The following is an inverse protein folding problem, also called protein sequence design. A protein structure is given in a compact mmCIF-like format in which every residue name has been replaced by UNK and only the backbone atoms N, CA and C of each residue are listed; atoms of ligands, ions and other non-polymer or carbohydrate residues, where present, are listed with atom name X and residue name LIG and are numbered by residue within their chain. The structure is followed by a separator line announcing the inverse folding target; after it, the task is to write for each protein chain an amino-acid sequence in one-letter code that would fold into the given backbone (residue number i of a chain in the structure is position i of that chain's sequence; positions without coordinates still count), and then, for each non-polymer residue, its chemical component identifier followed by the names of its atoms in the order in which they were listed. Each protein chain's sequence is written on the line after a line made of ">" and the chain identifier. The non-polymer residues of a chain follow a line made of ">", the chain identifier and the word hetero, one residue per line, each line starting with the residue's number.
data_IF_022433181314
#
_entry.id   IF_022433181314
#
_cell.length_a   1.000
_cell.length_b   1.000
_cell.length_c   1.000
_cell.angle_alpha   90.00
_cell.angle_beta   90.00
_cell.angle_gamma   90.00
#
_symmetry.space_group_name_H-M   'P 1'
#
loop_
_entity.id
_entity.type
_entity.pdbx_description
1 polymer ?
#
# COMPACT_ATOMS: atom_id res chain seq x y z
N UNK A 1 9.07 33.05 20.23
CA UNK A 1 8.77 31.77 19.83
C UNK A 1 9.84 30.48 19.75
N UNK A 2 9.61 29.57 20.52
CA UNK A 2 10.77 28.56 20.30
C UNK A 2 9.94 27.74 19.68
N UNK A 3 10.70 27.32 18.39
CA UNK A 3 10.71 26.08 17.69
C UNK A 3 10.66 25.09 17.93
N UNK A 4 9.78 24.07 18.81
CA UNK A 4 10.63 22.73 19.24
C UNK A 4 11.05 21.69 17.49
N UNK A 5 11.74 21.72 17.57
CA UNK A 5 13.07 20.94 16.22
C UNK A 5 12.00 19.66 17.06
N UNK A 6 10.95 18.86 16.10
CA UNK A 6 10.59 17.84 16.51
C UNK A 6 11.77 16.65 16.20
N UNK A 7 12.65 16.45 16.88
CA UNK A 7 13.65 15.15 16.17
C UNK A 7 13.09 14.08 15.56
N UNK A 8 13.61 14.08 14.56
CA UNK A 8 12.63 12.54 13.43
C UNK A 8 13.14 11.53 14.17
N UNK A 9 12.51 10.43 13.69
CA UNK A 9 12.98 9.03 14.51
C UNK A 9 13.83 8.54 12.88
N UNK A 10 14.79 8.11 13.37
CA UNK A 10 15.11 6.97 12.58
C UNK A 10 15.46 5.61 12.50
N UNK A 11 15.28 5.09 11.28
CA UNK A 11 15.24 3.27 11.54
C UNK A 11 16.40 2.97 12.19
N UNK A 12 16.19 1.63 12.89
CA UNK A 12 17.56 0.60 13.40
C UNK A 12 18.05 0.13 12.57
N UNK A 13 17.14 -0.04 11.02
CA UNK A 13 17.57 -0.73 10.12
C UNK A 13 17.85 -0.47 8.86
N UNK A 14 18.77 -0.56 8.17
CA UNK A 14 18.28 0.21 6.97
C UNK A 14 18.17 -1.15 5.93
N UNK A 15 17.59 -0.85 4.33
CA UNK A 15 17.60 -1.90 3.53
C UNK A 15 18.67 -1.32 2.61
N UNK A 16 18.84 -2.53 1.42
CA UNK A 16 20.16 -1.88 0.90
C UNK A 16 19.68 -1.37 -0.24
N UNK A 17 18.69 -1.04 -0.56
CA UNK A 17 18.09 -0.06 -1.54
C UNK A 17 17.80 0.02 -3.11
N UNK A 18 17.98 -1.60 -3.46
CA UNK A 18 17.98 -2.44 -4.46
C UNK A 18 16.66 -3.43 -4.69
N UNK A 19 16.28 -3.82 -3.22
CA UNK A 19 14.89 -4.30 -3.40
C UNK A 19 13.80 -4.13 -4.34
N UNK A 20 13.09 -4.68 -5.23
CA UNK A 20 12.11 -4.94 -6.11
C UNK A 20 10.98 -5.48 -5.77
N UNK A 21 9.84 -5.24 -6.39
CA UNK A 21 8.46 -6.14 -6.56
C UNK A 21 8.12 -6.61 -7.85
N UNK A 22 7.55 -7.56 -8.43
CA UNK A 22 6.65 -8.27 -9.56
C UNK A 22 5.20 -8.13 -8.98
N UNK A 23 4.19 -7.47 -9.51
CA UNK A 23 3.16 -7.26 -9.09
C UNK A 23 2.44 -7.92 -10.28
N UNK A 24 1.65 -8.59 -9.84
CA UNK A 24 1.40 -9.64 -11.01
C UNK A 24 -0.33 -9.13 -11.14
N UNK A 25 -0.60 -8.59 -12.06
CA UNK A 25 -1.95 -8.56 -11.95
C UNK A 25 -3.13 -8.88 -12.99
N UNK A 26 -4.75 -8.98 -13.16
CA UNK A 26 -5.65 -9.16 -14.27
C UNK A 26 -5.32 -8.60 -15.70
N UNK A 27 -4.49 -7.21 -15.18
CA UNK A 27 -4.38 -6.43 -16.49
C UNK A 27 -2.74 -6.79 -17.15
N UNK A 28 -2.32 -7.34 -16.43
CA UNK A 28 -0.55 -7.47 -16.53
C UNK A 28 0.31 -7.07 -15.65
N UNK A 29 1.76 -7.27 -15.61
CA UNK A 29 2.72 -6.83 -14.86
C UNK A 29 3.28 -5.33 -14.08
N UNK A 30 3.21 -5.26 -13.14
CA UNK A 30 3.71 -3.89 -12.65
C UNK A 30 5.23 -4.12 -11.72
N UNK A 31 6.00 -3.76 -12.15
CA UNK A 31 7.45 -3.75 -12.03
C UNK A 31 7.42 -2.36 -10.90
N UNK A 32 8.02 -2.95 -9.13
CA UNK A 32 8.30 -1.43 -8.63
C UNK A 32 9.76 -1.35 -8.43
N UNK A 33 10.40 -0.87 -7.85
CA UNK A 33 11.55 -0.67 -7.00
C UNK A 33 11.11 -0.12 -5.89
N UNK A 34 11.68 -0.23 -4.66
CA UNK A 34 11.21 0.41 -3.14
C UNK A 34 12.38 1.34 -2.73
N UNK A 35 11.69 1.81 -1.77
CA UNK A 35 12.54 3.09 -1.19
C UNK A 35 12.58 2.93 0.45
N UNK A 36 13.67 1.35 0.51
CA UNK A 36 14.27 1.27 2.21
C UNK A 36 15.03 2.21 2.81
N UNK A 37 15.11 3.65 2.58
CA UNK A 37 15.79 4.19 3.25
C UNK A 37 14.93 5.31 4.23
N UNK A 38 13.65 5.98 3.06
CA UNK A 38 12.75 6.42 3.46
C UNK A 38 11.60 5.88 4.09
N UNK A 39 11.34 4.80 3.99
CA UNK A 39 10.15 3.72 4.56
C UNK A 39 10.21 2.21 5.07
N UNK A 40 11.55 1.86 5.57
CA UNK A 40 12.13 0.85 6.09
C UNK A 40 10.82 -0.35 6.53
N UNK A 41 10.12 0.28 7.44
CA UNK A 41 9.14 -0.01 8.04
C UNK A 41 7.85 -1.09 6.77
N UNK A 42 7.65 -0.01 6.54
CA UNK A 42 6.45 -0.49 5.05
C UNK A 42 7.26 -1.19 3.96
N UNK A 43 8.67 -1.03 3.49
CA UNK A 43 9.27 -1.82 2.49
C UNK A 43 9.41 -3.42 3.03
N UNK A 44 9.94 -3.59 4.95
CA UNK A 44 9.99 -5.09 5.45
C UNK A 44 8.60 -5.46 5.41
N UNK A 45 7.95 -4.65 5.72
CA UNK A 45 5.88 -5.10 6.06
C UNK A 45 5.46 -5.82 4.94
N UNK A 46 6.23 -4.80 3.31
CA UNK A 46 5.40 -5.28 2.35
C UNK A 46 6.06 -6.34 1.77
N UNK A 47 7.65 -6.56 1.79
CA UNK A 47 8.17 -7.70 1.53
C UNK A 47 7.84 -9.08 2.48
N UNK A 48 7.60 -9.25 3.72
CA UNK A 48 7.08 -9.67 4.53
C UNK A 48 5.67 -10.75 4.05
N UNK A 49 4.72 -9.52 3.88
CA UNK A 49 3.57 -10.17 3.49
C UNK A 49 3.45 -10.42 1.95
N UNK A 50 4.06 -10.02 1.47
CA UNK A 50 4.33 -10.82 0.03
C UNK A 50 4.74 -12.05 -0.11
N UNK A 51 5.39 -12.10 0.51
CA UNK A 51 6.22 -13.09 0.83
C UNK A 51 5.51 -14.86 1.62
N UNK A 52 4.94 -14.52 2.18
CA UNK A 52 3.94 -14.90 2.86
C UNK A 52 2.64 -15.56 1.73
N UNK A 53 2.76 -14.80 0.73
CA UNK A 53 1.10 -14.85 -0.57
C UNK A 53 0.28 -14.26 0.20
N UNK A 54 0.08 -13.28 0.68
CA UNK A 54 -0.94 -12.88 1.38
C UNK A 54 -1.66 -11.58 0.54
N UNK A 55 -1.32 -11.02 -0.43
CA UNK A 55 -1.59 -10.69 -1.43
C UNK A 55 -2.36 -11.19 -2.87
N UNK A 56 -1.88 -12.86 -2.83
CA UNK A 56 -2.48 -13.70 -3.49
C UNK A 56 -3.90 -13.56 -3.73
N UNK A 57 -5.23 -13.47 -4.89
CA UNK A 57 -5.56 -13.25 -5.32
C UNK A 57 -7.03 -12.03 -4.86
N UNK A 58 -6.05 -11.21 -3.69
CA UNK A 58 -6.89 -9.77 -3.70
C UNK A 58 -7.04 -9.00 -4.81
N UNK A 59 -8.33 -8.00 -4.51
CA UNK A 59 -8.41 -7.20 -5.13
C UNK A 59 -7.83 -5.98 -4.83
N UNK A 60 -8.21 -5.12 -6.22
CA UNK A 60 -7.62 -3.72 -6.39
C UNK A 60 -9.52 -3.37 -5.93
N UNK A 61 -10.17 -2.92 -4.69
CA UNK A 61 -11.01 -2.68 -4.45
C UNK A 61 -11.78 -1.27 -4.40
N UNK A 62 -10.42 -0.60 -4.87
CA UNK A 62 -11.14 1.21 -4.90
C UNK A 62 -10.00 1.98 -5.92
N UNK A 63 -10.69 2.38 -7.12
CA UNK A 63 -10.00 3.42 -7.08
C UNK A 63 -10.34 5.06 -7.60
N UNK A 64 -9.81 6.02 -7.49
CA UNK A 64 -10.05 7.40 -7.99
C UNK A 64 -9.39 7.40 -9.83
N UNK A 65 -10.17 7.96 -10.38
CA UNK A 65 -9.13 8.19 -11.55
C UNK A 65 -8.85 9.63 -11.54
N UNK A 66 -7.18 10.01 -12.02
CA UNK A 66 -6.75 11.15 -11.86
C UNK A 66 -6.01 11.38 -10.49
N UNK A 67 -6.02 9.97 -9.34
CA UNK A 67 -5.77 9.71 -8.04
C UNK A 67 -4.73 8.69 -7.78
N UNK A 68 -5.60 7.91 -7.41
CA UNK A 68 -4.85 6.60 -7.02
C UNK A 68 -6.11 5.30 -7.60
N UNK A 69 -4.78 4.15 -7.71
CA UNK A 69 -5.58 2.72 -7.30
C UNK A 69 -5.71 2.65 -5.72
N UNK A 70 -6.14 1.54 -5.15
CA UNK A 70 -6.33 0.91 -3.94
C UNK A 70 -6.41 -0.90 -3.63
N UNK A 71 -5.15 -1.22 -3.20
CA UNK A 71 -5.55 -2.59 -2.98
C UNK A 71 -4.85 -2.93 -1.48
N UNK A 72 -4.70 -4.69 -1.44
CA UNK A 72 -4.09 -5.17 -0.14
C UNK A 72 -5.21 -5.50 0.65
N UNK A 73 -6.31 -5.20 0.61
CA UNK A 73 -7.53 -5.63 1.80
C UNK A 73 -7.98 -7.02 1.61
N UNK A 74 -7.68 -7.71 2.49
CA UNK A 74 -7.54 -9.21 3.03
C UNK A 74 -9.46 -9.78 2.53
N UNK A 75 -10.54 -8.76 3.19
CA UNK A 75 -11.79 -8.69 2.98
C UNK A 75 -12.24 -9.39 1.54
N UNK A 76 -11.47 -9.13 0.42
CA UNK A 76 -11.89 -9.10 -0.97
C UNK A 76 -11.08 -10.44 -1.41
N UNK A 77 -10.61 -11.25 -0.87
CA UNK A 77 -10.07 -12.23 -0.92
C UNK A 77 -11.22 -13.49 -1.77
N UNK A 78 -12.10 -13.76 -1.10
CA UNK A 78 -13.14 -14.34 -1.28
C UNK A 78 -14.29 -14.02 -1.49
N UNK A 79 -14.24 -12.99 -1.79
CA UNK A 79 -15.72 -11.58 -3.15
C UNK A 79 -15.49 -11.95 -4.48
N UNK A 80 -16.41 -12.27 -4.83
CA UNK A 80 -16.48 -11.51 -6.32
C UNK A 80 -16.52 -10.41 -6.40
N UNK A 81 -15.93 -10.10 -7.98
CA UNK A 81 -15.91 -8.91 -8.35
C UNK A 81 -16.94 -7.86 -7.99
N UNK A 82 -18.31 -8.62 -8.32
CA UNK A 82 -19.30 -8.10 -8.37
C UNK A 82 -19.76 -7.46 -7.16
N UNK A 83 -19.49 -8.56 -6.00
CA UNK A 83 -19.83 -8.24 -4.57
C UNK A 83 -18.84 -7.23 -3.95
N UNK A 84 -17.57 -7.05 -4.23
CA UNK A 84 -16.76 -6.07 -4.32
C UNK A 84 -17.18 -4.91 -4.73
N UNK A 85 -17.57 -4.72 -5.78
CA UNK A 85 -17.83 -3.24 -7.05
C UNK A 85 -19.56 -3.13 -6.14
N UNK A 86 -20.28 -3.91 -5.66
CA UNK A 86 -21.77 -3.60 -4.95
C UNK A 86 -21.39 -3.16 -3.52
N UNK A 87 -20.19 -3.12 -2.92
CA UNK A 87 -20.06 -3.30 -1.48
C UNK A 87 -20.78 -3.62 -0.59
N UNK A 88 -20.91 -5.16 -1.08
CA UNK A 88 -21.20 -6.20 -0.08
C UNK A 88 -20.05 -6.48 1.36
N UNK A 89 -20.87 -7.06 2.29
CA UNK A 89 -19.95 -7.59 3.12
C UNK A 89 -19.65 -8.72 2.86
N UNK A 90 -18.46 -9.72 2.61
CA UNK A 90 -17.72 -10.98 2.53
C UNK A 90 -17.97 -11.13 4.07
N UNK A 91 -17.27 -12.61 4.05
CA UNK A 91 -17.15 -13.25 5.05
C UNK A 91 -16.17 -13.17 6.40
N UNK A 92 -15.23 -12.27 5.79
CA UNK A 92 -14.13 -11.44 6.19
C UNK A 92 -14.86 -9.87 6.62
N UNK A 93 -15.54 -9.50 6.26
CA UNK A 93 -16.10 -8.33 6.32
C UNK A 93 -16.33 -7.20 5.33
N UNK A 94 -16.18 -5.90 5.19
CA UNK A 94 -16.34 -5.24 4.23
C UNK A 94 -15.12 -4.64 3.39
N UNK A 95 -15.17 -4.45 2.32
CA UNK A 95 -14.19 -4.01 1.17
C UNK A 95 -13.48 -2.88 1.63
N UNK A 96 -11.98 -2.75 2.28
CA UNK A 96 -11.78 -1.15 2.25
C UNK A 96 -11.69 -1.68 3.62
N UNK A 97 -11.83 -2.15 4.36
CA UNK A 97 -11.45 -2.19 5.80
C UNK A 97 -10.85 -3.06 6.80
N UNK A 98 -10.71 -4.19 5.99
CA UNK A 98 -9.59 -5.20 6.18
C UNK A 98 -8.11 -4.71 6.29
N UNK A 99 -6.87 -5.58 6.62
CA UNK A 99 -5.86 -5.60 6.98
C UNK A 99 -5.13 -6.97 7.55
N UNK A 100 -3.75 -6.75 8.14
CA UNK A 100 -3.08 -7.92 8.18
C UNK A 100 -3.34 -8.62 9.86
N UNK A 101 -3.90 -8.06 11.00
CA UNK A 101 -4.47 -8.17 11.79
C UNK A 101 -3.59 -7.66 13.20
N UNK A 102 -3.07 -6.92 12.47
CA UNK A 102 -1.90 -5.45 13.04
C UNK A 102 -1.83 -4.67 12.11
N UNK A 103 -1.29 -3.42 13.42
CA UNK A 103 -0.56 -1.75 12.35
C UNK A 103 0.76 -1.72 12.32
N UNK A 104 1.03 -1.07 11.69
CA UNK A 104 2.83 -0.67 11.91
C UNK A 104 2.80 1.42 12.12
N UNK A 105 4.02 1.25 12.15
CA UNK A 105 4.39 2.71 12.46
C UNK A 105 4.39 3.87 11.47
N UNK A 106 3.66 4.47 11.25
CA UNK A 106 3.99 5.54 9.64
C UNK A 106 4.86 6.48 9.88
N UNK A 107 5.57 5.81 8.52
CA UNK A 107 6.64 6.47 8.04
C UNK A 107 6.85 7.75 7.22
N UNK A 108 6.26 8.81 7.83
CA UNK A 108 6.24 10.43 7.43
C UNK A 108 6.53 11.35 8.13
N UNK A 109 6.81 12.70 7.51
CA UNK A 109 7.17 13.78 8.07
C UNK A 109 6.17 14.30 9.72
N UNK A 110 5.19 14.09 9.38
CA UNK A 110 4.06 14.68 10.45
C UNK A 110 3.93 13.62 11.52
N UNK A 111 4.63 12.38 11.04
CA UNK A 111 5.03 11.20 12.43
C UNK A 111 6.01 11.17 12.71
N UNK A 112 7.11 12.07 12.46
CA UNK A 112 7.97 12.46 13.71
C UNK A 112 9.40 11.34 12.32
N UNK A 113 9.00 11.32 11.05
CA UNK A 113 10.07 10.09 9.91
C UNK A 113 10.27 11.08 8.90
N UNK A 114 11.76 11.09 8.96
CA UNK A 114 12.32 11.71 7.55
C UNK A 114 11.70 10.61 6.48
N UNK A 115 11.14 11.16 5.76
CA UNK A 115 10.09 10.46 4.32
C UNK A 115 10.37 11.45 3.08
N UNK A 116 11.03 11.48 2.27
CA UNK A 116 11.74 12.59 1.24
C UNK A 116 10.60 12.32 -0.29
N UNK A 117 10.14 10.87 -0.39
CA UNK A 117 9.64 10.21 -1.67
C UNK A 117 8.09 11.39 -1.67
N UNK A 118 8.20 11.85 -2.92
CA UNK A 118 7.33 12.46 -3.30
C UNK A 118 6.42 11.69 -4.13
N UNK A 119 5.03 12.60 -3.79
CA UNK A 119 3.51 11.49 -4.18
C UNK A 119 3.15 11.64 -5.41
N UNK A 120 4.46 11.34 -6.75
CA UNK A 120 4.15 11.90 -7.82
C UNK A 120 3.38 10.60 -8.74
N UNK A 121 3.31 9.94 -9.74
CA UNK A 121 2.57 9.33 -10.79
C UNK A 121 3.59 8.20 -10.78
N UNK A 122 3.29 7.07 -10.40
CA UNK A 122 4.04 5.72 -9.80
C UNK A 122 4.53 5.30 -8.51
N UNK A 123 4.19 6.50 -7.70
CA UNK A 123 4.51 6.12 -6.96
C UNK A 123 3.60 4.91 -5.62
N UNK A 124 4.33 4.25 -5.37
CA UNK A 124 3.42 3.38 -4.36
C UNK A 124 3.85 3.95 -2.54
N UNK A 125 2.36 4.02 -2.21
CA UNK A 125 2.24 4.30 -0.90
C UNK A 125 1.13 3.66 0.03
N UNK A 126 1.24 3.60 1.31
CA UNK A 126 0.67 3.00 2.34
C UNK A 126 -0.43 3.83 2.77
N UNK A 127 -1.98 3.09 2.77
CA UNK A 127 -3.31 3.73 2.89
C UNK A 127 -3.18 3.23 4.29
N UNK A 128 -3.93 4.05 5.18
CA UNK A 128 -4.24 3.95 6.37
C UNK A 128 -5.57 4.54 7.06
N UNK A 129 -6.24 5.03 8.06
CA UNK A 129 -6.71 5.16 8.36
C UNK A 129 -6.95 7.39 9.35
N UNK A 130 -7.26 7.76 10.28
CA UNK A 130 -7.28 8.89 10.63
C UNK A 130 -5.83 9.08 11.42
N UNK A 131 -6.06 7.79 12.40
CA UNK A 131 -4.56 7.45 12.89
C UNK A 131 -3.02 7.05 11.93
N UNK A 132 -2.30 8.34 12.42
CA UNK A 132 -1.00 7.94 11.79
C UNK A 132 -0.51 6.35 11.51
N UNK A 133 -0.67 5.72 12.68
CA UNK A 133 -0.04 4.54 13.08
C UNK A 133 -0.88 3.26 12.96
N UNK A 134 -2.12 3.56 11.62
CA UNK A 134 -3.03 2.41 11.50
C UNK A 134 -2.83 1.79 10.22
N UNK A 135 -1.84 2.00 9.39
CA UNK A 135 -1.33 1.15 8.34
C UNK A 135 -1.07 -0.26 8.23
N UNK A 136 -1.50 -1.30 7.82
CA UNK A 136 -1.23 -2.50 7.62
C UNK A 136 -1.13 -3.10 6.36
N UNK A 137 -2.12 -3.23 5.59
CA UNK A 137 -1.72 -4.05 4.48
C UNK A 137 -2.14 -3.43 3.39
N UNK A 138 -2.99 -2.49 2.72
CA UNK A 138 -3.44 -1.62 2.02
C UNK A 138 -2.63 -0.77 1.50
N UNK A 139 -2.07 -0.58 0.37
CA UNK A 139 -1.04 0.11 -0.24
C UNK A 139 -1.99 0.73 -1.65
N UNK A 140 -1.47 1.97 -2.02
CA UNK A 140 -1.93 3.13 -3.30
C UNK A 140 -1.11 3.12 -4.13
N UNK A 141 -1.39 2.71 -5.43
CA UNK A 141 -0.33 3.49 -6.38
C UNK A 141 -0.91 4.42 -7.04
N UNK A 142 0.19 5.02 -7.17
CA UNK A 142 -0.50 6.70 -7.65
C UNK A 142 -0.95 7.13 -8.92
N UNK A 143 -1.75 7.12 -9.37
CA UNK A 143 -2.12 7.46 -10.79
C UNK A 143 -1.67 8.71 -11.55
N UNK A 144 -2.10 9.80 -10.43
CA UNK A 144 -1.24 11.47 -10.90
C UNK A 144 -0.72 11.68 -9.79
N UNK A 145 -0.03 13.20 -9.96
CA UNK A 145 0.40 13.61 -8.63
C UNK A 145 -0.37 13.94 -7.68
N UNK A 146 -0.23 13.56 -6.37
CA UNK A 146 -0.70 14.43 -5.29
C UNK A 146 0.17 14.68 -4.02
N UNK A 147 0.54 15.97 -4.28
CA UNK A 147 1.00 16.71 -3.24
C UNK A 147 0.73 16.83 -1.77
N UNK A 148 -0.97 16.90 -1.67
CA UNK A 148 -1.23 16.94 -0.29
C UNK A 148 -1.16 15.48 0.47
N UNK A 149 -0.26 14.81 -0.52
CA UNK A 149 -0.20 13.27 0.39
C UNK A 149 0.86 13.51 1.11
N UNK A 150 1.88 14.24 0.85
CA UNK A 150 3.65 14.61 0.89
C UNK A 150 3.62 14.76 2.85
N UNK A 151 4.36 14.70 3.20
CA UNK A 151 4.57 14.28 4.53
C UNK A 151 3.62 13.91 5.19
N UNK A 152 2.04 12.96 4.79
CA UNK A 152 1.31 12.43 5.28
C UNK A 152 0.69 11.22 5.47
N UNK A 153 1.78 10.40 4.58
CA UNK A 153 1.54 9.35 3.96
C UNK A 153 3.10 8.80 3.67
N UNK A 154 2.86 7.28 4.26
CA UNK A 154 4.08 6.99 3.92
C UNK A 154 4.54 6.22 2.10
N UNK A 155 5.37 6.85 1.50
CA UNK A 155 5.31 6.44 0.08
C UNK A 155 6.81 5.42 0.63
N UNK A 156 6.58 4.80 -0.04
CA UNK A 156 7.69 3.16 0.24
C UNK A 156 8.46 2.60 -0.88
N UNK A 157 8.26 3.33 -2.08
CA UNK A 157 8.44 2.41 -3.51
C UNK A 157 8.02 2.93 -4.67
N UNK A 158 8.34 3.06 -6.02
CA UNK A 158 8.23 3.61 -7.29
C UNK A 158 7.98 2.57 -8.47
N UNK A 159 6.95 2.70 -9.25
CA UNK A 159 6.69 1.91 -10.03
C UNK A 159 7.96 2.00 -10.90
N UNK A 160 9.07 1.33 -11.70
CA UNK A 160 9.76 1.10 -12.75
C UNK A 160 9.40 0.45 -14.45
N UNK A 161 8.21 -0.23 -14.59
CA UNK A 161 7.41 -0.21 -15.38
C UNK A 161 6.24 -0.93 -15.19
N UNK A 162 5.48 -0.97 -16.37
CA UNK A 162 3.69 -1.20 -16.25
C UNK A 162 2.96 -0.09 -15.61
N UNK A 163 3.46 1.22 -15.81
CA UNK A 163 2.53 2.54 -15.81
C UNK A 163 1.06 2.36 -16.55
N UNK A 164 1.60 1.85 -17.96
CA UNK A 164 0.04 1.63 -18.81
C UNK A 164 -1.07 0.32 -18.18
N UNK A 165 -0.50 -0.51 -17.56
CA UNK A 165 -1.10 -1.51 -16.55
C UNK A 165 -1.85 -0.92 -15.48
N UNK A 166 -1.34 -0.04 -14.54
CA UNK A 166 -1.91 0.93 -13.66
C UNK A 166 -2.76 1.68 -13.77
N UNK A 167 -2.56 2.32 -15.36
CA UNK A 167 -3.59 3.23 -16.42
C UNK A 167 -5.04 2.16 -16.68
N UNK A 168 -4.84 0.91 -17.49
CA UNK A 168 -5.87 -0.16 -17.44
C UNK A 168 -6.31 0.16 -16.15
N UNK A 169 -5.91 -0.48 -15.01
CA UNK A 169 -6.89 -0.41 -14.16
C UNK A 169 -7.54 0.42 -13.61
N UNK A 170 -6.92 1.91 -13.38
CA UNK A 170 -7.75 3.29 -13.30
C UNK A 170 -8.42 3.75 -14.69
N UNK A 171 -8.80 2.64 -15.66
CA UNK A 171 -9.55 3.62 -16.65
C UNK A 171 -10.86 2.25 -16.50
N UNK A 172 -11.23 1.48 -15.48
CA UNK A 172 -11.86 0.76 -15.44
C UNK A 172 -12.77 1.27 -14.76
N UNK A 173 -14.69 1.34 -15.22
CA UNK A 173 -15.77 2.30 -14.87
C UNK A 173 -15.77 1.71 -13.45
N UNK A 174 -16.02 2.47 -12.46
CA UNK A 174 -16.65 3.17 -11.03
C UNK A 174 -18.13 2.99 -10.83
N UNK A 175 -18.31 2.19 -9.68
CA UNK A 175 -19.67 2.17 -9.11
C UNK A 175 -19.11 2.95 -8.01
N UNK A 176 -20.63 3.12 -6.84
CA UNK A 176 -20.52 3.60 -5.69
C UNK A 176 -19.20 4.03 -4.58
N UNK A 177 -18.90 4.74 -4.33
CA UNK A 177 -17.49 4.82 -3.69
C UNK A 177 -16.19 4.37 -4.06
N UNK A 178 -16.15 4.71 -5.51
CA UNK A 178 -15.16 4.35 -6.49
C UNK A 178 -14.60 3.51 -6.98
N UNK A 179 -15.81 1.91 -6.55
CA UNK A 179 -15.59 0.59 -6.46
C UNK A 179 -15.38 0.24 -8.42
N UNK A 180 -14.58 -0.68 -8.18
CA UNK A 180 -14.08 -1.44 -9.93
C UNK A 180 -15.46 -2.01 -10.21
N UNK A 181 -16.38 -1.80 -11.28
CA UNK A 181 -17.34 -2.69 -11.67
C UNK A 181 -16.91 -4.27 -12.08
N UNK A 182 -15.95 -4.03 -12.73
CA UNK A 182 -15.10 -5.17 -13.23
C UNK A 182 -13.85 -5.67 -12.26
N UNK A 183 -13.71 -7.29 -12.14
CA UNK A 183 -12.85 -7.41 -11.17
C UNK A 183 -11.27 -6.99 -11.82
N UNK A 184 -10.78 -6.58 -10.68
CA UNK A 184 -9.40 -6.20 -11.04
C UNK A 184 -8.63 -6.98 -9.88
N UNK A 185 -7.84 -7.99 -10.24
CA UNK A 185 -7.23 -8.94 -9.24
C UNK A 185 -5.66 -8.42 -9.22
N UNK A 186 -5.09 -8.81 -7.91
CA UNK A 186 -3.67 -9.17 -7.86
C UNK A 186 -3.71 -10.48 -7.76
N UNK A 187 -2.88 -11.10 -8.58
CA UNK A 187 -2.24 -12.43 -9.13
C UNK A 187 -1.75 -13.15 -8.05
N UNK A 188 -0.85 -12.41 -7.94
CA UNK A 188 0.17 -12.30 -6.97
C UNK A 188 1.24 -11.49 -6.65
N UNK A 189 2.40 -11.22 -5.94
CA UNK A 189 3.34 -10.11 -5.83
C UNK A 189 4.38 -11.30 -5.39
N UNK A 190 5.44 -11.20 -5.99
CA UNK A 190 7.08 -11.28 -5.41
C UNK A 190 7.54 -10.55 -5.62
N UNK A 191 8.86 -10.78 -4.20
CA UNK A 191 9.53 -9.46 -3.96
C UNK A 191 11.21 -10.50 -4.61
N UNK A 192 12.38 -9.86 -4.54
CA UNK A 192 13.40 -9.97 -4.94
C UNK A 192 14.22 -8.92 -3.72
N UNK A 193 14.80 -9.64 -2.68
CA UNK A 193 15.60 -8.96 -1.72
C UNK A 193 16.86 -9.11 -1.84
N UNK A 194 17.35 -9.32 -2.89
CA UNK A 194 18.55 -10.05 -2.77
C UNK A 194 19.29 -10.56 -2.16
N UNK A 195 18.99 -11.80 -1.55
CA UNK A 195 19.17 -12.36 -0.19
C UNK A 195 19.30 -11.94 0.79
N UNK A 196 18.83 -10.85 0.96
CA UNK A 196 18.63 -9.58 2.24
C UNK A 196 17.70 -10.22 3.64
N UNK A 197 17.51 -10.49 4.86
CA UNK A 197 16.58 -10.60 5.36
C UNK A 197 16.49 -9.28 6.15
N UNK A 198 14.88 -9.07 6.09
CA UNK A 198 14.69 -8.11 6.74
C UNK A 198 14.33 -8.50 8.34
N UNK A 199 13.95 -7.40 9.60
CA UNK A 199 13.43 -7.75 10.74
C UNK A 199 12.48 -7.49 10.83
N UNK A 200 11.87 -8.39 11.15
CA UNK A 200 10.23 -8.71 11.52
C UNK A 200 9.81 -6.55 11.79
N UNK A 201 8.76 -6.44 11.35
CA UNK A 201 8.20 -4.83 11.91
C UNK A 201 7.14 -5.19 12.95
N UNK A 202 7.69 -3.93 13.92
CA UNK A 202 6.91 -3.88 15.20
C UNK A 202 6.01 -3.66 14.96
N UNK A 203 4.85 -4.69 15.20
CA UNK A 203 3.43 -4.89 14.95
C UNK A 203 2.94 -4.03 16.10
N UNK A 204 2.02 -2.89 15.95
CA UNK A 204 0.97 -1.99 16.99
C UNK A 204 -0.69 -2.78 16.91
N UNK A 205 -0.92 -2.88 17.51
CA UNK A 205 -2.61 -3.09 18.04
C UNK A 205 -3.23 -1.60 17.01
N UNK A 206 -4.65 -2.75 16.65
CA UNK A 206 -5.28 -1.85 15.06
C UNK A 206 -6.25 -0.71 16.30
N UNK A 207 -5.71 0.30 16.40
CA UNK A 207 -6.10 1.57 16.99
C UNK A 207 -8.04 1.77 17.10
N UNK A 208 -8.89 1.10 16.10
CA UNK A 208 -10.20 1.10 15.64
C UNK A 208 -10.44 -0.45 16.37
N UNK A 209 -9.88 -1.24 16.03
CA UNK A 209 -9.99 -2.90 16.40
C UNK A 209 -10.85 -3.44 15.97
N UNK A 210 -10.07 -2.88 14.02
CA UNK A 210 -10.64 -3.58 13.14
C UNK A 210 -10.80 -4.95 12.82
N UNK A 211 -9.53 -5.09 13.58
CA UNK A 211 -9.24 -6.92 13.59
C UNK A 211 -7.77 -7.28 14.93
#
# INVERSE_FOLDING_TARGET
>A
MFGFKKELYTPEYQLAGDECAVIETSKGTIKVKFDGEGAPIHVANFCELSTMGFYDGLKFHRYVPGFVIQGGDPNTRDMSGADVAAGLEGPDGMPGTGGPGYCIKGEFFFNGVKNELKHKRGVLSMARSSSPNSAGSQFIIMHQDAKHLDGQYAAFGKVTSGMDVVDAIASTKTGPNDRPIAEQKIASITVDTHGETYPEPKKLPDPYGRF
#
